data_IF_526877977404
#
_entry.id   IF_526877977404
#
_cell.length_a   1.000
_cell.length_b   1.000
_cell.length_c   1.000
_cell.angle_alpha   90.00
_cell.angle_beta   90.00
_cell.angle_gamma   90.00
#
_symmetry.space_group_name_H-M   'P 1'
#
loop_
_entity.id
_entity.type
_entity.pdbx_description
1 polymer ?
2 non-polymer ?
3 non-polymer ?
4 water ?
#
# COMPACT_ATOMS: atom_id res chain seq x y z
N UNK A 24 -2.72 -9.91 13.14
CA UNK A 24 -3.51 -9.54 11.90
C UNK A 24 -4.10 -8.14 12.11
N UNK A 25 -4.58 -7.49 11.03
CA UNK A 25 -5.41 -6.25 11.09
C UNK A 25 -6.68 -6.46 10.25
N UNK A 26 -7.73 -5.68 10.51
CA UNK A 26 -9.07 -5.77 9.90
C UNK A 26 -9.61 -4.40 9.53
N UNK A 27 -10.45 -4.33 8.50
CA UNK A 27 -11.23 -3.13 8.15
C UNK A 27 -12.56 -3.58 7.57
N UNK A 28 -13.62 -3.00 8.12
CA UNK A 28 -15.03 -3.27 7.74
C UNK A 28 -15.60 -2.03 7.07
N UNK A 29 -15.99 -2.16 5.81
CA UNK A 29 -16.55 -1.04 5.03
C UNK A 29 -17.97 -0.75 5.51
N UNK A 30 -18.68 -1.78 6.00
CA UNK A 30 -20.02 -1.58 6.60
C UNK A 30 -19.88 -0.76 7.88
N UNK A 31 -20.48 0.42 7.88
CA UNK A 31 -20.37 1.35 9.01
C UNK A 31 -19.07 2.13 9.03
N UNK A 32 -18.23 2.00 8.00
CA UNK A 32 -16.95 2.74 7.96
C UNK A 32 -17.22 4.23 7.81
N UNK A 33 -16.34 5.00 8.44
CA UNK A 33 -16.30 6.47 8.33
C UNK A 33 -14.83 6.89 8.35
N UNK A 34 -14.53 8.17 8.12
CA UNK A 34 -13.13 8.57 8.12
C UNK A 34 -12.39 8.10 9.38
N UNK A 35 -13.04 8.12 10.56
CA UNK A 35 -12.36 7.73 11.83
C UNK A 35 -12.01 6.23 11.77
N UNK A 36 -12.92 5.35 11.37
CA UNK A 36 -12.65 3.90 11.41
C UNK A 36 -11.57 3.59 10.36
N UNK A 37 -11.58 4.25 9.21
CA UNK A 37 -10.52 4.03 8.20
C UNK A 37 -9.18 4.45 8.83
N UNK A 38 -9.14 5.61 9.48
CA UNK A 38 -7.89 6.07 10.12
C UNK A 38 -7.40 5.07 11.14
N UNK A 39 -8.31 4.44 11.88
CA UNK A 39 -7.93 3.41 12.88
C UNK A 39 -7.31 2.19 12.19
N UNK A 40 -7.89 1.79 11.07
CA UNK A 40 -7.36 0.64 10.30
C UNK A 40 -5.94 0.98 9.83
N UNK A 41 -5.75 2.17 9.27
CA UNK A 41 -4.39 2.52 8.76
C UNK A 41 -3.40 2.57 9.92
N UNK A 42 -3.82 3.10 11.06
CA UNK A 42 -2.93 3.10 12.25
C UNK A 42 -2.57 1.66 12.64
N UNK A 43 -3.56 0.77 12.64
CA UNK A 43 -3.38 -0.68 12.93
C UNK A 43 -2.35 -1.26 11.95
N UNK A 44 -2.52 -0.94 10.67
CA UNK A 44 -1.63 -1.50 9.62
C UNK A 44 -0.19 -1.04 9.88
N UNK A 45 0.01 0.24 10.08
CA UNK A 45 1.39 0.75 10.36
C UNK A 45 1.97 0.06 11.60
N UNK A 46 1.17 -0.09 12.64
CA UNK A 46 1.66 -0.60 13.95
C UNK A 46 1.92 -2.11 13.86
N UNK A 47 1.43 -2.82 12.84
CA UNK A 47 1.70 -4.27 12.69
C UNK A 47 3.04 -4.50 11.97
N UNK A 48 3.64 -3.46 11.40
CA UNK A 48 4.90 -3.61 10.64
C UNK A 48 6.06 -3.48 11.61
N UNK A 49 6.98 -4.46 11.67
CA UNK A 49 8.06 -4.41 12.66
C UNK A 49 9.13 -3.39 12.27
N UNK A 50 9.79 -2.82 13.28
CA UNK A 50 10.97 -1.94 13.10
C UNK A 50 11.85 -2.11 14.34
N UNK A 51 13.16 -2.03 14.15
CA UNK A 51 14.17 -2.05 15.26
C UNK A 51 14.57 -0.62 15.61
N UNK A 52 14.31 0.35 14.74
CA UNK A 52 14.74 1.74 14.95
C UNK A 52 13.90 2.73 14.13
N UNK A 53 14.02 3.99 14.47
CA UNK A 53 13.44 5.13 13.73
C UNK A 53 14.58 5.98 13.18
N UNK A 54 14.40 6.55 12.00
CA UNK A 54 15.31 7.55 11.38
C UNK A 54 14.50 8.83 11.30
N UNK A 55 14.95 9.90 11.97
CA UNK A 55 14.22 11.17 12.03
C UNK A 55 12.78 10.89 12.46
N UNK A 56 12.62 10.03 13.47
CA UNK A 56 11.34 9.73 14.17
C UNK A 56 10.36 8.92 13.27
N UNK A 57 10.84 8.37 12.15
CA UNK A 57 10.02 7.57 11.19
C UNK A 57 10.49 6.12 11.29
N UNK A 58 9.57 5.15 11.56
CA UNK A 58 9.93 3.74 11.63
C UNK A 58 10.65 3.29 10.36
N UNK A 59 11.75 2.56 10.55
CA UNK A 59 12.57 1.98 9.48
C UNK A 59 12.21 0.52 9.34
N UNK A 60 11.56 0.17 8.22
CA UNK A 60 11.19 -1.24 7.96
C UNK A 60 12.45 -2.11 7.97
N UNK A 61 12.28 -3.37 8.29
CA UNK A 61 13.42 -4.29 8.47
C UNK A 61 14.01 -4.62 7.10
N UNK A 62 15.33 -4.88 7.01
CA UNK A 62 15.94 -5.24 5.73
C UNK A 62 15.44 -6.60 5.22
N UNK A 63 15.08 -7.49 6.15
CA UNK A 63 14.71 -8.89 5.84
C UNK A 63 14.00 -9.51 7.04
N UNK A 64 13.08 -10.45 6.76
CA UNK A 64 12.39 -11.30 7.76
C UNK A 64 12.29 -12.70 7.16
N UNK A 65 12.78 -13.71 7.88
CA UNK A 65 12.76 -15.14 7.45
C UNK A 65 11.40 -15.73 7.77
N UNK A 66 10.92 -16.64 6.93
CA UNK A 66 9.79 -17.53 7.23
C UNK A 66 8.47 -16.78 7.22
N UNK A 67 7.48 -17.27 7.97
CA UNK A 67 6.08 -16.81 7.89
C UNK A 67 5.96 -15.40 8.49
N UNK A 68 6.87 -15.00 9.38
CA UNK A 68 6.87 -13.68 10.03
C UNK A 68 7.01 -12.54 9.05
N UNK A 69 7.46 -12.83 7.83
CA UNK A 69 7.61 -11.81 6.76
C UNK A 69 6.24 -11.27 6.32
N UNK A 70 5.14 -11.98 6.61
CA UNK A 70 3.80 -11.65 6.03
C UNK A 70 2.88 -11.19 7.16
N UNK A 71 2.13 -10.13 6.88
CA UNK A 71 0.99 -9.66 7.70
C UNK A 71 -0.29 -10.01 6.96
N UNK A 72 -1.32 -10.44 7.69
CA UNK A 72 -2.65 -10.69 7.12
C UNK A 72 -3.59 -9.53 7.42
N UNK A 73 -4.20 -8.98 6.37
CA UNK A 73 -5.22 -7.92 6.49
C UNK A 73 -6.55 -8.54 6.09
N UNK A 74 -7.53 -8.51 6.99
CA UNK A 74 -8.91 -9.01 6.75
C UNK A 74 -9.79 -7.81 6.37
N UNK A 75 -10.27 -7.81 5.14
CA UNK A 75 -11.07 -6.71 4.58
C UNK A 75 -12.47 -7.24 4.33
N UNK A 76 -13.46 -6.47 4.73
CA UNK A 76 -14.90 -6.83 4.59
C UNK A 76 -15.59 -5.75 3.79
N UNK A 77 -16.35 -6.16 2.77
CA UNK A 77 -17.12 -5.22 1.92
C UNK A 77 -18.39 -4.84 2.69
N UNK A 78 -19.16 -3.91 2.14
CA UNK A 78 -20.41 -3.42 2.76
C UNK A 78 -21.32 -4.61 3.12
N UNK A 79 -21.27 -5.67 2.34
CA UNK A 79 -22.15 -6.87 2.48
C UNK A 79 -21.58 -7.88 3.50
N UNK A 80 -20.39 -7.65 4.05
CA UNK A 80 -19.78 -8.52 5.06
C UNK A 80 -18.96 -9.66 4.45
N UNK A 81 -18.86 -9.72 3.12
CA UNK A 81 -17.99 -10.71 2.40
C UNK A 81 -16.54 -10.29 2.62
N UNK A 82 -15.62 -11.25 2.68
CA UNK A 82 -14.23 -10.95 3.14
C UNK A 82 -13.19 -11.52 2.19
N UNK A 83 -12.08 -10.80 2.08
CA UNK A 83 -10.80 -11.33 1.54
C UNK A 83 -9.75 -11.16 2.62
N UNK A 84 -8.75 -12.02 2.61
CA UNK A 84 -7.55 -11.82 3.44
C UNK A 84 -6.41 -11.49 2.50
N UNK A 85 -5.73 -10.39 2.76
CA UNK A 85 -4.61 -9.95 1.89
C UNK A 85 -3.32 -10.21 2.65
N UNK A 86 -2.32 -10.77 1.99
CA UNK A 86 -0.98 -11.02 2.56
C UNK A 86 -0.05 -9.88 2.14
N UNK A 87 0.59 -9.25 3.11
CA UNK A 87 1.45 -8.06 2.91
C UNK A 87 2.87 -8.41 3.36
N UNK A 88 3.87 -8.09 2.54
CA UNK A 88 5.31 -8.23 2.91
C UNK A 88 5.67 -7.08 3.82
N UNK A 89 6.10 -7.41 5.06
CA UNK A 89 6.31 -6.35 6.08
C UNK A 89 7.60 -5.57 5.81
N UNK A 90 8.46 -6.04 4.90
CA UNK A 90 9.71 -5.32 4.52
C UNK A 90 9.40 -4.09 3.68
N UNK A 91 8.31 -4.12 2.89
CA UNK A 91 8.12 -3.05 1.87
C UNK A 91 6.64 -2.71 1.71
N UNK A 92 5.76 -3.30 2.51
CA UNK A 92 4.29 -3.09 2.45
C UNK A 92 3.75 -3.54 1.08
N UNK A 93 4.45 -4.42 0.36
CA UNK A 93 3.93 -4.91 -0.93
C UNK A 93 2.83 -5.93 -0.66
N UNK A 94 1.82 -5.92 -1.53
CA UNK A 94 0.78 -6.98 -1.44
C UNK A 94 1.33 -8.19 -2.21
N UNK A 95 1.30 -9.36 -1.60
CA UNK A 95 1.78 -10.62 -2.24
C UNK A 95 0.62 -11.30 -2.96
N UNK A 96 -0.54 -11.30 -2.33
CA UNK A 96 -1.65 -12.13 -2.78
C UNK A 96 -2.80 -12.02 -1.83
N UNK A 97 -3.85 -12.78 -2.07
CA UNK A 97 -5.06 -12.69 -1.22
C UNK A 97 -5.82 -14.00 -1.33
N UNK A 98 -6.69 -14.20 -0.36
CA UNK A 98 -7.53 -15.41 -0.21
C UNK A 98 -8.98 -14.96 -0.33
N UNK A 99 -9.70 -15.57 -1.28
CA UNK A 99 -11.16 -15.35 -1.41
C UNK A 99 -11.83 -16.72 -1.32
N UNK A 100 -12.55 -16.97 -0.22
CA UNK A 100 -13.21 -18.28 0.00
C UNK A 100 -12.11 -19.34 0.01
N UNK A 101 -12.08 -20.24 -0.99
CA UNK A 101 -11.15 -21.40 -1.01
C UNK A 101 -10.11 -21.26 -2.13
N UNK A 102 -9.93 -20.07 -2.71
CA UNK A 102 -8.95 -19.86 -3.78
C UNK A 102 -7.97 -18.78 -3.33
N UNK A 103 -6.68 -19.08 -3.43
CA UNK A 103 -5.64 -18.05 -3.21
C UNK A 103 -5.25 -17.48 -4.57
N UNK A 104 -4.76 -16.25 -4.55
CA UNK A 104 -4.35 -15.55 -5.77
C UNK A 104 -3.04 -14.86 -5.45
N UNK A 105 -2.00 -15.03 -6.24
CA UNK A 105 -0.68 -14.40 -6.01
C UNK A 105 -0.17 -13.68 -7.24
N UNK A 106 0.49 -12.56 -7.06
CA UNK A 106 1.17 -11.88 -8.18
C UNK A 106 2.20 -12.80 -8.79
N UNK A 107 2.47 -12.55 -10.06
CA UNK A 107 3.51 -13.27 -10.85
C UNK A 107 4.87 -12.62 -10.58
N UNK A 108 5.43 -12.87 -9.39
CA UNK A 108 6.74 -12.33 -8.95
C UNK A 108 7.33 -13.27 -7.90
N UNK A 109 8.67 -13.44 -7.87
CA UNK A 109 9.29 -14.39 -6.97
C UNK A 109 8.96 -14.25 -5.48
N UNK A 110 8.79 -13.04 -4.98
CA UNK A 110 8.50 -12.83 -3.55
C UNK A 110 7.10 -13.36 -3.24
N UNK A 111 6.19 -13.23 -4.21
CA UNK A 111 4.80 -13.74 -4.04
C UNK A 111 4.81 -15.27 -4.09
N UNK A 112 5.60 -15.87 -4.98
CA UNK A 112 5.68 -17.34 -5.05
C UNK A 112 6.22 -17.86 -3.71
N UNK A 113 7.24 -17.20 -3.15
CA UNK A 113 7.76 -17.60 -1.82
C UNK A 113 6.67 -17.42 -0.76
N UNK A 114 5.91 -16.32 -0.79
CA UNK A 114 4.84 -16.10 0.20
C UNK A 114 3.86 -17.27 0.18
N UNK A 115 3.60 -17.85 -0.99
CA UNK A 115 2.59 -18.91 -1.17
C UNK A 115 3.03 -20.21 -0.48
N UNK A 116 4.29 -20.29 -0.02
CA UNK A 116 4.77 -21.44 0.83
C UNK A 116 4.34 -21.28 2.29
N UNK A 117 3.90 -20.09 2.70
CA UNK A 117 3.68 -19.71 4.12
C UNK A 117 2.22 -19.34 4.37
N UNK A 118 1.54 -18.71 3.42
CA UNK A 118 0.18 -18.16 3.68
C UNK A 118 -0.84 -18.85 2.76
N UNK A 119 -2.07 -18.97 3.27
CA UNK A 119 -3.25 -19.47 2.53
C UNK A 119 -3.00 -20.91 2.07
N UNK A 120 -2.25 -21.67 2.87
CA UNK A 120 -1.85 -23.07 2.55
C UNK A 120 -3.12 -23.90 2.30
N UNK A 121 -4.18 -23.69 3.10
CA UNK A 121 -5.41 -24.52 3.12
C UNK A 121 -6.32 -24.21 1.93
N UNK A 122 -5.99 -23.25 1.05
CA UNK A 122 -6.80 -22.92 -0.15
C UNK A 122 -6.90 -24.17 -1.05
N UNK A 123 -8.03 -24.34 -1.74
CA UNK A 123 -8.28 -25.55 -2.60
C UNK A 123 -7.43 -25.43 -3.87
N UNK A 124 -7.24 -24.22 -4.39
CA UNK A 124 -6.36 -24.00 -5.55
C UNK A 124 -5.68 -22.64 -5.39
N UNK A 125 -4.57 -22.51 -6.07
CA UNK A 125 -3.74 -21.28 -6.05
C UNK A 125 -3.61 -20.81 -7.49
N UNK A 126 -4.17 -19.64 -7.75
CA UNK A 126 -4.08 -18.99 -9.09
C UNK A 126 -2.93 -18.00 -9.04
N UNK A 127 -1.98 -18.07 -9.95
CA UNK A 127 -0.97 -17.03 -10.18
C UNK A 127 -1.63 -16.05 -11.13
N UNK A 128 -1.76 -14.80 -10.70
CA UNK A 128 -2.29 -13.75 -11.59
C UNK A 128 -1.36 -13.57 -12.80
N UNK A 129 -1.88 -13.13 -13.97
CA UNK A 129 -1.05 -12.92 -15.16
C UNK A 129 -0.36 -11.56 -15.21
N UNK A 130 0.17 -11.14 -14.06
CA UNK A 130 0.99 -9.91 -13.94
C UNK A 130 1.65 -9.91 -12.58
N UNK A 131 2.73 -9.17 -12.48
CA UNK A 131 3.34 -8.76 -11.18
C UNK A 131 2.51 -7.60 -10.57
N UNK A 132 2.87 -7.16 -9.37
CA UNK A 132 2.19 -6.06 -8.68
C UNK A 132 2.76 -4.69 -9.01
N UNK A 133 3.74 -4.64 -9.91
CA UNK A 133 4.36 -3.41 -10.46
C UNK A 133 3.23 -2.51 -11.00
N UNK A 134 3.18 -1.24 -10.62
CA UNK A 134 2.13 -0.29 -11.06
C UNK A 134 2.05 -0.20 -12.59
N UNK A 135 3.20 -0.09 -13.27
CA UNK A 135 3.19 -0.01 -14.76
C UNK A 135 2.49 -1.27 -15.29
N UNK A 136 2.86 -2.46 -14.81
CA UNK A 136 2.28 -3.75 -15.28
C UNK A 136 0.78 -3.80 -14.95
N UNK A 137 0.39 -3.38 -13.75
CA UNK A 137 -1.04 -3.48 -13.39
C UNK A 137 -1.83 -2.57 -14.30
N UNK A 138 -1.32 -1.35 -14.57
CA UNK A 138 -1.96 -0.33 -15.42
C UNK A 138 -2.14 -0.88 -16.84
N UNK A 139 -1.16 -1.60 -17.35
CA UNK A 139 -1.29 -2.21 -18.72
C UNK A 139 -2.42 -3.26 -18.64
N UNK A 140 -2.44 -4.08 -17.59
CA UNK A 140 -3.42 -5.18 -17.43
C UNK A 140 -4.84 -4.63 -17.21
N UNK A 141 -4.98 -3.50 -16.50
CA UNK A 141 -6.28 -2.86 -16.17
C UNK A 141 -6.84 -2.14 -17.40
N UNK A 142 -5.94 -1.66 -18.26
CA UNK A 142 -6.23 -0.90 -19.49
C UNK A 142 -6.30 0.60 -19.21
N UNK A 143 -5.91 1.02 -18.01
CA UNK A 143 -6.06 2.41 -17.52
C UNK A 143 -4.92 2.72 -16.54
N UNK A 144 -4.32 3.93 -16.59
CA UNK A 144 -3.36 4.33 -15.58
C UNK A 144 -4.08 4.70 -14.27
N UNK A 145 -3.33 4.73 -13.17
CA UNK A 145 -3.80 5.16 -11.83
C UNK A 145 -4.46 6.54 -11.88
N UNK A 146 -3.91 7.42 -12.71
CA UNK A 146 -4.33 8.83 -12.86
C UNK A 146 -5.82 8.86 -13.19
N UNK A 147 -6.36 7.82 -13.84
CA UNK A 147 -7.78 7.79 -14.32
C UNK A 147 -8.67 6.82 -13.53
N UNK A 148 -8.16 6.13 -12.48
CA UNK A 148 -8.97 5.16 -11.70
C UNK A 148 -9.41 5.82 -10.39
N UNK A 149 -10.72 6.07 -10.18
CA UNK A 149 -11.18 6.66 -8.94
C UNK A 149 -10.82 5.81 -7.71
N UNK A 150 -10.40 6.45 -6.63
CA UNK A 150 -10.14 5.74 -5.35
C UNK A 150 -10.99 6.34 -4.25
N UNK A 151 -11.07 5.63 -3.14
CA UNK A 151 -11.92 6.00 -2.01
C UNK A 151 -12.46 4.77 -1.36
N UNK A 152 -13.31 4.92 -0.34
CA UNK A 152 -13.82 3.75 0.39
C UNK A 152 -14.85 3.05 -0.48
N UNK A 153 -15.79 3.73 -1.20
CA UNK A 153 -16.65 2.95 -2.09
C UNK A 153 -15.84 2.18 -3.15
N UNK A 154 -14.75 2.76 -3.67
CA UNK A 154 -13.86 2.05 -4.62
C UNK A 154 -13.29 0.79 -3.95
N UNK A 155 -12.95 0.85 -2.67
CA UNK A 155 -12.41 -0.35 -1.97
C UNK A 155 -13.51 -1.39 -1.78
N UNK A 156 -14.74 -0.97 -1.47
CA UNK A 156 -15.87 -1.92 -1.43
C UNK A 156 -15.96 -2.64 -2.79
N UNK A 157 -15.95 -1.88 -3.88
CA UNK A 157 -16.01 -2.47 -5.25
C UNK A 157 -14.82 -3.44 -5.45
N UNK A 158 -13.62 -3.05 -5.02
CA UNK A 158 -12.42 -3.85 -5.28
C UNK A 158 -12.55 -5.18 -4.55
N UNK A 159 -12.96 -5.20 -3.28
CA UNK A 159 -13.13 -6.46 -2.49
C UNK A 159 -14.16 -7.33 -3.22
N UNK A 160 -15.27 -6.73 -3.65
CA UNK A 160 -16.31 -7.48 -4.39
C UNK A 160 -15.74 -8.12 -5.67
N UNK A 161 -14.97 -7.35 -6.46
CA UNK A 161 -14.29 -7.82 -7.70
C UNK A 161 -13.38 -9.01 -7.34
N UNK A 162 -12.58 -8.91 -6.29
CA UNK A 162 -11.58 -9.98 -6.05
C UNK A 162 -12.21 -11.26 -5.49
N UNK A 163 -13.47 -11.24 -5.05
CA UNK A 163 -14.10 -12.47 -4.48
C UNK A 163 -14.23 -13.61 -5.49
N UNK A 164 -14.30 -13.27 -6.77
CA UNK A 164 -14.44 -14.25 -7.87
C UNK A 164 -13.52 -13.82 -9.01
N UNK A 165 -12.72 -14.74 -9.50
CA UNK A 165 -11.65 -14.40 -10.46
C UNK A 165 -12.15 -13.70 -11.73
N UNK A 166 -11.49 -12.59 -12.06
CA UNK A 166 -11.59 -11.85 -13.34
C UNK A 166 -10.26 -11.10 -13.49
N UNK A 167 -9.27 -11.59 -14.23
CA UNK A 167 -7.91 -10.99 -14.14
C UNK A 167 -7.91 -9.54 -14.59
N UNK A 168 -8.64 -9.15 -15.63
CA UNK A 168 -8.65 -7.74 -16.09
C UNK A 168 -9.28 -6.87 -15.00
N UNK A 169 -10.45 -7.26 -14.49
CA UNK A 169 -11.14 -6.52 -13.43
C UNK A 169 -10.25 -6.47 -12.18
N UNK A 170 -9.55 -7.57 -11.90
CA UNK A 170 -8.76 -7.68 -10.66
C UNK A 170 -7.61 -6.68 -10.72
N UNK A 171 -6.96 -6.46 -11.86
CA UNK A 171 -5.84 -5.49 -11.97
C UNK A 171 -6.29 -4.12 -11.47
N UNK A 172 -7.46 -3.63 -11.90
CA UNK A 172 -7.99 -2.35 -11.43
C UNK A 172 -8.29 -2.36 -9.94
N UNK A 173 -8.96 -3.41 -9.48
CA UNK A 173 -9.29 -3.63 -8.06
C UNK A 173 -7.98 -3.61 -7.25
N UNK A 174 -6.93 -4.26 -7.73
CA UNK A 174 -5.67 -4.33 -6.96
C UNK A 174 -5.02 -2.95 -6.95
N UNK A 175 -5.08 -2.15 -8.03
CA UNK A 175 -4.55 -0.77 -7.96
C UNK A 175 -5.30 0.02 -6.90
N UNK A 176 -6.61 -0.18 -6.78
CA UNK A 176 -7.39 0.52 -5.73
C UNK A 176 -6.96 0.00 -4.34
N UNK A 177 -6.86 -1.32 -4.20
CA UNK A 177 -6.53 -1.97 -2.90
C UNK A 177 -5.15 -1.49 -2.46
N UNK A 178 -4.16 -1.50 -3.34
CA UNK A 178 -2.79 -1.12 -2.94
C UNK A 178 -2.80 0.33 -2.48
N UNK A 179 -3.50 1.21 -3.17
CA UNK A 179 -3.38 2.65 -2.85
C UNK A 179 -4.12 2.93 -1.55
N UNK A 180 -5.21 2.23 -1.26
CA UNK A 180 -6.06 2.50 -0.09
C UNK A 180 -5.55 1.78 1.17
N UNK A 181 -4.55 0.93 1.03
CA UNK A 181 -3.97 0.19 2.18
C UNK A 181 -2.49 0.60 2.29
N UNK A 182 -1.62 -0.02 1.51
CA UNK A 182 -0.18 0.23 1.56
C UNK A 182 0.18 1.70 1.38
N UNK A 183 -0.35 2.39 0.37
CA UNK A 183 0.10 3.78 0.15
C UNK A 183 -0.39 4.67 1.27
N UNK A 184 -1.61 4.47 1.78
CA UNK A 184 -2.11 5.23 2.92
C UNK A 184 -1.27 4.96 4.16
N UNK A 185 -0.80 3.74 4.34
CA UNK A 185 0.08 3.41 5.48
C UNK A 185 1.37 4.22 5.33
N UNK A 186 1.89 4.32 4.13
CA UNK A 186 3.22 4.96 3.93
C UNK A 186 3.12 6.47 4.09
N UNK A 187 2.00 7.12 3.75
CA UNK A 187 1.89 8.59 3.78
C UNK A 187 0.61 9.07 4.45
N UNK A 188 0.75 9.94 5.42
CA UNK A 188 -0.41 10.54 6.13
C UNK A 188 -1.28 11.26 5.13
N UNK A 189 -0.68 11.99 4.20
CA UNK A 189 -1.44 12.75 3.17
C UNK A 189 -2.35 11.80 2.39
N UNK A 190 -1.87 10.61 2.03
CA UNK A 190 -2.70 9.67 1.22
C UNK A 190 -3.80 9.12 2.09
N UNK A 191 -3.54 8.79 3.34
CA UNK A 191 -4.58 8.43 4.32
C UNK A 191 -5.66 9.51 4.28
N UNK A 192 -5.27 10.78 4.36
CA UNK A 192 -6.25 11.89 4.47
C UNK A 192 -7.01 12.01 3.16
N UNK A 193 -6.40 11.77 2.02
CA UNK A 193 -7.09 11.81 0.70
C UNK A 193 -8.16 10.73 0.64
N UNK A 194 -7.92 9.56 1.20
CA UNK A 194 -8.94 8.46 1.18
C UNK A 194 -10.02 8.81 2.19
N UNK A 195 -9.71 9.44 3.30
CA UNK A 195 -10.74 9.88 4.27
C UNK A 195 -11.67 10.86 3.59
N UNK A 196 -11.14 11.77 2.78
CA UNK A 196 -11.97 12.74 2.03
C UNK A 196 -12.90 12.03 1.04
N UNK A 197 -12.49 10.86 0.58
CA UNK A 197 -13.22 9.99 -0.39
C UNK A 197 -13.97 8.88 0.37
N UNK A 198 -14.44 9.11 1.59
CA UNK A 198 -15.11 8.08 2.40
C UNK A 198 -16.45 7.69 1.74
N UNK A 199 -17.10 8.64 1.06
CA UNK A 199 -18.47 8.45 0.56
C UNK A 199 -18.58 8.84 -0.92
N UNK A 200 -17.48 9.15 -1.58
CA UNK A 200 -17.43 9.64 -2.99
C UNK A 200 -16.03 9.39 -3.51
N UNK A 201 -15.91 8.53 -4.52
CA UNK A 201 -14.61 8.24 -5.14
C UNK A 201 -14.13 9.42 -5.98
N UNK A 202 -12.82 9.57 -6.11
CA UNK A 202 -12.21 10.61 -6.98
C UNK A 202 -10.84 10.11 -7.40
N UNK A 203 -10.42 10.36 -8.65
CA UNK A 203 -9.07 9.98 -9.14
C UNK A 203 -8.08 10.58 -8.15
N UNK A 204 -6.93 9.92 -7.95
CA UNK A 204 -5.92 10.44 -7.05
C UNK A 204 -5.48 11.86 -7.38
N UNK A 205 -5.18 12.66 -6.34
CA UNK A 205 -4.55 13.99 -6.49
C UNK A 205 -3.16 13.82 -7.11
N UNK A 206 -2.65 14.91 -7.70
CA UNK A 206 -1.30 14.94 -8.29
C UNK A 206 -0.28 14.60 -7.19
N UNK A 207 -0.45 15.14 -5.97
CA UNK A 207 0.49 14.89 -4.85
C UNK A 207 0.44 13.40 -4.47
N UNK A 208 -0.73 12.76 -4.51
CA UNK A 208 -0.87 11.31 -4.22
C UNK A 208 0.01 10.50 -5.18
N UNK A 209 -0.10 10.71 -6.49
CA UNK A 209 0.72 9.94 -7.47
C UNK A 209 2.21 10.21 -7.24
N UNK A 210 2.56 11.48 -7.00
CA UNK A 210 3.96 11.95 -6.76
C UNK A 210 4.55 11.18 -5.58
N UNK A 211 3.85 11.14 -4.46
CA UNK A 211 4.32 10.49 -3.21
C UNK A 211 4.47 8.99 -3.43
N UNK A 212 3.52 8.34 -4.10
CA UNK A 212 3.60 6.89 -4.37
C UNK A 212 4.88 6.63 -5.17
N UNK A 213 5.10 7.44 -6.20
CA UNK A 213 6.26 7.25 -7.11
C UNK A 213 7.58 7.57 -6.40
N UNK A 214 7.52 8.35 -5.31
CA UNK A 214 8.74 8.87 -4.62
C UNK A 214 9.03 8.11 -3.32
N UNK A 215 8.25 7.10 -2.93
CA UNK A 215 8.46 6.49 -1.59
C UNK A 215 9.89 5.93 -1.47
N UNK A 216 10.31 5.18 -2.47
CA UNK A 216 11.66 4.54 -2.46
C UNK A 216 12.74 5.64 -2.37
N UNK A 217 12.64 6.64 -3.25
CA UNK A 217 13.58 7.79 -3.29
C UNK A 217 13.64 8.54 -1.98
N UNK A 218 12.49 8.95 -1.46
CA UNK A 218 12.43 9.66 -0.15
C UNK A 218 13.02 8.79 0.93
N UNK A 219 12.67 7.50 0.96
CA UNK A 219 13.20 6.58 1.99
C UNK A 219 14.73 6.59 1.94
N UNK A 220 15.27 6.44 0.73
CA UNK A 220 16.74 6.42 0.52
C UNK A 220 17.33 7.75 1.02
N UNK A 221 16.81 8.87 0.57
CA UNK A 221 17.40 10.21 0.91
C UNK A 221 17.30 10.48 2.41
N UNK A 222 16.21 10.12 3.10
CA UNK A 222 16.06 10.27 4.58
C UNK A 222 17.14 9.45 5.30
N UNK A 223 17.34 8.19 4.94
CA UNK A 223 18.42 7.37 5.54
C UNK A 223 19.80 7.97 5.26
N UNK A 224 20.08 8.43 4.03
CA UNK A 224 21.39 9.07 3.68
C UNK A 224 21.55 10.40 4.43
N UNK A 225 20.47 11.07 4.80
CA UNK A 225 20.56 12.35 5.53
C UNK A 225 21.16 12.13 6.93
N UNK A 226 21.03 10.94 7.54
CA UNK A 226 21.87 10.48 8.68
C UNK A 226 23.32 10.39 8.16
N UNK A 227 24.19 11.32 8.55
CA UNK A 227 25.57 11.41 8.03
C UNK A 227 25.78 12.57 7.08
N UNK A 228 24.71 13.29 6.68
CA UNK A 228 24.83 14.51 5.82
C UNK A 228 24.07 15.69 6.48
N UNK A 229 23.92 15.69 7.80
CA UNK A 229 23.39 16.84 8.59
C UNK A 229 21.90 17.05 8.26
N UNK A 230 21.20 15.97 7.92
CA UNK A 230 19.76 16.02 7.53
C UNK A 230 19.57 16.57 6.13
N UNK A 231 20.63 16.66 5.32
CA UNK A 231 20.62 17.18 3.92
C UNK A 231 20.53 15.97 3.00
N UNK A 232 19.63 16.06 2.01
CA UNK A 232 19.51 15.05 0.91
C UNK A 232 20.75 15.11 0.02
N UNK A 233 21.37 13.95 -0.23
CA UNK A 233 22.49 13.86 -1.20
C UNK A 233 21.98 14.19 -2.60
N UNK A 234 20.72 13.81 -2.90
CA UNK A 234 20.03 14.11 -4.17
C UNK A 234 18.64 14.63 -3.83
N UNK A 235 18.34 15.92 -4.09
CA UNK A 235 17.01 16.46 -3.83
C UNK A 235 15.94 15.67 -4.59
N UNK A 236 14.75 15.62 -4.03
CA UNK A 236 13.58 14.90 -4.60
C UNK A 236 12.53 15.94 -4.99
N UNK A 237 12.08 15.88 -6.24
CA UNK A 237 11.04 16.76 -6.82
C UNK A 237 9.70 16.06 -6.53
N UNK A 238 8.82 16.75 -5.82
CA UNK A 238 7.45 16.25 -5.54
C UNK A 238 6.44 17.25 -6.07
N UNK A 239 5.19 16.84 -6.05
CA UNK A 239 4.00 17.72 -6.13
C UNK A 239 3.43 17.92 -4.73
N UNK A 240 3.15 19.16 -4.32
CA UNK A 240 2.58 19.46 -2.98
C UNK A 240 1.05 19.38 -3.03
N UNK A 241 0.41 19.56 -1.87
CA UNK A 241 -1.05 19.43 -1.64
C UNK A 241 -1.83 20.50 -2.42
N UNK A 242 -1.18 21.56 -2.90
CA UNK A 242 -1.85 22.58 -3.76
C UNK A 242 -1.64 22.29 -5.25
N UNK A 243 -0.89 21.23 -5.60
CA UNK A 243 -0.61 20.83 -7.01
C UNK A 243 0.65 21.46 -7.55
N UNK A 244 1.45 22.10 -6.69
CA UNK A 244 2.65 22.88 -7.08
C UNK A 244 3.89 22.04 -6.85
N UNK A 245 4.87 22.23 -7.71
CA UNK A 245 6.22 21.68 -7.47
C UNK A 245 6.74 22.13 -6.10
N UNK A 246 7.30 21.19 -5.35
CA UNK A 246 8.19 21.48 -4.20
C UNK A 246 9.43 20.58 -4.33
N UNK A 247 10.61 21.17 -4.19
CA UNK A 247 11.88 20.41 -4.21
C UNK A 247 12.28 20.15 -2.76
N UNK A 248 12.46 18.88 -2.41
CA UNK A 248 12.79 18.45 -1.01
C UNK A 248 14.31 18.32 -0.95
N UNK A 249 14.94 19.13 -0.12
CA UNK A 249 16.41 19.16 0.00
C UNK A 249 16.84 18.63 1.37
N UNK A 250 15.98 18.58 2.39
CA UNK A 250 16.40 18.18 3.75
C UNK A 250 15.22 17.76 4.62
N UNK A 251 15.54 17.22 5.80
CA UNK A 251 14.60 16.52 6.72
C UNK A 251 13.68 17.49 7.48
N UNK A 252 13.86 18.80 7.38
CA UNK A 252 12.94 19.77 8.03
C UNK A 252 11.68 19.96 7.19
N UNK A 253 11.67 19.45 5.95
CA UNK A 253 10.49 19.53 5.05
C UNK A 253 9.29 18.83 5.69
N UNK A 254 8.10 19.36 5.46
CA UNK A 254 6.81 18.77 5.91
C UNK A 254 6.66 17.32 5.42
N UNK A 255 7.21 16.98 4.26
CA UNK A 255 7.05 15.58 3.75
C UNK A 255 7.74 14.65 4.75
N UNK A 256 8.87 15.06 5.35
CA UNK A 256 9.63 14.22 6.31
C UNK A 256 9.07 14.36 7.73
N UNK A 257 8.71 15.58 8.15
CA UNK A 257 8.32 15.79 9.57
C UNK A 257 6.89 15.37 9.82
N UNK A 258 6.00 15.39 8.83
CA UNK A 258 4.56 15.11 9.12
C UNK A 258 4.00 13.96 8.27
N UNK A 259 4.46 13.81 7.04
CA UNK A 259 3.75 13.02 6.00
C UNK A 259 4.21 11.57 5.98
N UNK A 260 5.45 11.31 5.56
CA UNK A 260 5.92 9.92 5.42
C UNK A 260 5.87 9.22 6.77
N UNK A 261 5.40 7.96 6.81
CA UNK A 261 5.15 7.24 8.07
C UNK A 261 6.02 6.00 8.20
N UNK A 262 6.63 5.54 7.11
CA UNK A 262 7.39 4.26 7.04
C UNK A 262 8.53 4.47 6.05
N UNK A 263 9.69 3.93 6.35
CA UNK A 263 10.85 4.02 5.45
C UNK A 263 11.17 2.64 4.91
N UNK A 264 11.28 2.57 3.60
CA UNK A 264 11.81 1.35 2.96
C UNK A 264 13.32 1.28 3.28
N UNK A 265 13.78 0.15 3.80
CA UNK A 265 15.22 0.01 4.17
C UNK A 265 16.07 0.12 2.90
N UNK A 266 17.14 0.94 2.91
CA UNK A 266 18.02 1.14 1.72
C UNK A 266 18.72 -0.16 1.30
N UNK A 267 18.79 -1.16 2.19
CA UNK A 267 19.26 -2.52 1.84
C UNK A 267 18.34 -3.13 0.78
N UNK A 268 17.11 -2.59 0.66
CA UNK A 268 16.06 -3.03 -0.30
C UNK A 268 15.87 -1.92 -1.34
#
# INVERSE_FOLDING_TARGET
MSRFSVLSFLILAIFLGGSIVKGDVSFRLSGADPRSYGMFIKDLRNALPFREKVYNIPLLLPSVSGAGRYLLMHLFNYDGKTITVAVDVTNVYIMGYLADTTSYFFNEPAAELASQYVFRDARRKITLPYSGNYERLQIAAGKPREKIPIGLPALDSAISTLLHYDSTAAAGALLVLIQTTAEAARFKYIEQQIQERAYRDEVPSLATISLENSWSGLSKQIQLAQGNNGIFRTPIVLVDNKGNRVQITNVTSKVVTSNIQLLLNTRNIAEGDNGDVSTTHGFSSY
#
